data_IF_736186638693
#
_entry.id   IF_736186638693
#
_cell.length_a   1.000
_cell.length_b   1.000
_cell.length_c   1.000
_cell.angle_alpha   90.00
_cell.angle_beta   90.00
_cell.angle_gamma   90.00
#
_symmetry.space_group_name_H-M   'P 1'
#
loop_
_entity.id
_entity.type
_entity.pdbx_description
1 polymer ?
#
# COMPACT_ATOMS: atom_id res chain seq x y z
N UNK A 1 -15.87 -22.05 7.03
CA UNK A 1 -14.72 -21.22 7.03
C UNK A 1 -13.73 -21.90 7.72
N UNK A 2 -12.77 -21.87 7.45
CA UNK A 2 -11.70 -22.70 8.64
C UNK A 2 -11.86 -22.27 10.27
N UNK A 3 -11.77 -23.17 10.99
CA UNK A 3 -12.12 -23.50 12.56
C UNK A 3 -11.30 -22.24 13.16
N UNK A 4 -10.21 -21.46 12.80
CA UNK A 4 -9.76 -20.50 13.41
C UNK A 4 -10.56 -19.25 12.49
N UNK A 5 -10.82 -19.54 11.53
CA UNK A 5 -11.39 -17.81 10.75
C UNK A 5 -12.73 -17.89 11.62
N UNK A 6 -13.63 -19.27 11.99
CA UNK A 6 -14.67 -19.28 12.78
C UNK A 6 -14.65 -18.32 13.94
N UNK A 7 -13.53 -18.80 14.91
CA UNK A 7 -13.39 -18.59 15.96
C UNK A 7 -12.69 -16.93 16.39
N UNK A 8 -11.65 -16.42 15.39
CA UNK A 8 -12.05 -14.82 14.80
C UNK A 8 -13.38 -13.79 14.74
N UNK A 9 -14.16 -14.68 14.19
CA UNK A 9 -15.86 -13.98 13.87
C UNK A 9 -16.41 -13.83 15.22
N UNK A 10 -16.60 -15.18 16.16
CA UNK A 10 -17.30 -15.54 17.55
C UNK A 10 -15.99 -14.47 18.19
N UNK A 11 -14.57 -14.50 18.21
CA UNK A 11 -14.64 -12.97 18.68
C UNK A 11 -14.67 -11.71 18.46
N UNK A 12 -14.77 -11.65 17.07
CA UNK A 12 -14.93 -10.05 16.67
C UNK A 12 -16.40 -9.93 17.25
N UNK A 13 -17.56 -10.82 17.18
CA UNK A 13 -19.00 -10.16 17.15
C UNK A 13 -18.79 -9.83 18.99
N UNK A 14 -17.73 -10.08 19.71
CA UNK A 14 -17.89 -9.53 21.47
C UNK A 14 -17.39 -7.98 21.61
N UNK A 15 -16.41 -7.42 19.98
CA UNK A 15 -16.01 -6.41 20.33
C UNK A 15 -16.94 -4.82 20.25
N UNK A 16 -16.96 -3.65 20.66
CA UNK A 16 -18.02 -3.21 20.09
C UNK A 16 -17.88 -2.52 18.13
N UNK A 17 -19.14 -1.96 18.04
CA UNK A 17 -19.53 -2.09 16.59
C UNK A 17 -18.21 -0.97 15.70
N UNK A 18 -17.44 -0.25 16.44
CA UNK A 18 -16.49 0.62 15.51
C UNK A 18 -15.30 -0.24 15.36
N UNK A 19 -14.95 -1.48 16.22
CA UNK A 19 -14.05 -2.47 16.19
C UNK A 19 -13.84 -3.27 15.22
N UNK A 20 -15.43 -3.53 15.20
CA UNK A 20 -16.06 -4.60 14.09
C UNK A 20 -15.94 -4.31 12.61
N UNK A 21 -16.10 -2.99 12.48
CA UNK A 21 -16.16 -2.34 11.15
C UNK A 21 -14.52 -2.36 10.59
N UNK A 22 -14.20 -1.71 11.75
CA UNK A 22 -12.42 -1.77 11.43
C UNK A 22 -12.06 -3.26 11.20
N UNK A 23 -12.21 -4.44 11.97
CA UNK A 23 -11.67 -5.95 11.63
C UNK A 23 -12.30 -6.09 10.11
N UNK A 24 -13.21 -5.80 10.01
CA UNK A 24 -14.51 -5.72 8.46
C UNK A 24 -13.90 -5.35 7.33
N UNK A 25 -13.08 -3.60 7.62
CA UNK A 25 -12.35 -3.27 6.46
C UNK A 25 -11.33 -4.10 6.21
N UNK A 26 -10.47 -4.28 7.18
CA UNK A 26 -9.24 -4.95 6.81
C UNK A 26 -9.52 -6.72 6.09
N UNK A 27 -10.55 -6.87 6.49
CA UNK A 27 -10.46 -8.56 5.83
C UNK A 27 -11.00 -8.65 4.57
N UNK A 28 -11.73 -7.19 3.72
CA UNK A 28 -12.28 -6.60 2.53
C UNK A 28 -10.93 -6.28 2.20
N UNK A 29 -9.86 -5.23 2.77
CA UNK A 29 -8.74 -4.84 2.08
C UNK A 29 -7.88 -6.24 2.15
N UNK A 30 -7.99 -7.30 2.45
CA UNK A 30 -6.93 -8.57 2.20
C UNK A 30 -7.71 -9.24 1.05
N UNK A 31 -9.30 -9.46 1.48
CA UNK A 31 -10.12 -10.06 0.48
C UNK A 31 -9.95 -9.93 -1.39
N UNK A 32 -9.93 -8.34 -1.32
CA UNK A 32 -9.85 -7.28 -2.52
C UNK A 32 -8.51 -7.69 -2.91
N UNK A 33 -7.42 -8.33 -2.46
CA UNK A 33 -5.79 -8.72 -2.93
C UNK A 33 -6.07 -8.10 -4.04
N UNK A 34 -5.73 -6.64 -4.65
CA UNK A 34 -6.27 -5.81 -5.79
C UNK A 34 -5.30 -6.55 -7.00
N UNK A 35 -5.75 -6.43 -7.98
CA UNK A 35 -4.68 -7.67 -8.99
C UNK A 35 -3.94 -6.33 -8.99
N UNK A 36 -2.18 -7.01 -8.95
CA UNK A 36 -1.95 -5.79 -8.69
C UNK A 36 -1.68 -5.31 -10.02
N UNK A 37 -2.36 -3.85 -9.86
CA UNK A 37 -1.96 -2.43 -11.58
C UNK A 37 -1.26 -3.13 -12.66
N UNK A 38 -1.88 -3.81 -13.47
CA UNK A 38 -0.81 -3.93 -14.87
C UNK A 38 -0.21 -2.68 -15.03
N UNK A 39 1.13 -2.20 -14.41
CA UNK A 39 2.60 -1.74 -14.65
C UNK A 39 2.96 -2.44 -15.91
N UNK A 40 3.09 -0.91 -17.00
CA UNK A 40 4.23 -1.48 -18.38
C UNK A 40 5.26 -1.87 -17.58
N UNK A 41 5.99 -2.99 -18.54
CA UNK A 41 7.32 -3.21 -18.28
C UNK A 41 8.31 -2.37 -18.42
N UNK A 42 7.96 -1.52 -19.58
CA UNK A 42 8.79 -0.13 -19.71
C UNK A 42 9.18 0.58 -18.13
N UNK A 43 8.58 0.03 -17.37
CA UNK A 43 8.86 1.04 -16.23
C UNK A 43 9.92 0.53 -15.20
N UNK A 44 10.11 -1.03 -15.23
CA UNK A 44 11.10 -1.41 -14.51
C UNK A 44 12.47 -1.28 -14.49
N UNK A 45 12.97 -0.68 -15.75
CA UNK A 45 14.13 0.40 -15.34
C UNK A 45 14.41 1.24 -14.61
N UNK A 46 13.69 1.95 -14.82
CA UNK A 46 13.68 3.76 -13.75
C UNK A 46 12.96 3.05 -12.40
N UNK A 47 12.19 1.76 -11.47
CA UNK A 47 12.33 1.61 -10.53
C UNK A 47 13.88 0.81 -10.02
N UNK A 48 14.15 0.18 -11.10
CA UNK A 48 16.08 -0.58 -10.94
C UNK A 48 17.19 0.75 -10.54
N UNK A 49 16.50 1.77 -11.68
CA UNK A 49 18.17 3.36 -11.57
C UNK A 49 17.72 3.70 -10.24
N UNK A 50 16.26 4.11 -9.37
CA UNK A 50 15.80 4.52 -8.03
C UNK A 50 16.61 3.58 -6.78
N UNK A 51 16.42 2.71 -7.07
CA UNK A 51 17.01 1.16 -5.84
C UNK A 51 18.57 1.76 -5.76
N UNK A 52 18.92 1.72 -7.11
CA UNK A 52 20.81 1.73 -7.57
C UNK A 52 21.13 2.98 -7.15
N UNK A 53 20.42 4.13 -7.20
CA UNK A 53 20.76 5.52 -6.35
C UNK A 53 20.56 6.09 -5.16
N UNK A 54 19.40 5.09 -4.73
CA UNK A 54 18.83 5.34 -2.96
C UNK A 54 20.45 4.28 -2.16
N UNK A 55 20.59 3.30 -2.85
CA UNK A 55 22.21 2.42 -2.01
C UNK A 55 22.99 2.96 -2.13
N UNK A 56 23.39 4.53 -2.97
CA UNK A 56 24.51 5.67 -3.04
C UNK A 56 24.14 6.35 -2.19
N UNK A 57 22.90 6.66 -1.58
CA UNK A 57 22.70 7.82 -1.37
C UNK A 57 22.41 8.96 -2.07
N UNK A 58 21.84 9.03 -3.18
CA UNK A 58 21.68 9.65 -4.11
C UNK A 58 20.55 10.27 -4.30
N UNK A 59 20.17 10.79 -2.90
CA UNK A 59 18.46 11.87 -3.45
C UNK A 59 18.75 12.96 -3.78
N UNK A 60 17.34 13.08 -4.08
CA UNK A 60 16.96 14.75 -4.36
C UNK A 60 16.82 15.42 -2.90
N UNK A 61 17.09 16.98 -3.26
CA UNK A 61 17.23 17.70 -2.17
C UNK A 61 15.91 17.91 -1.70
N UNK A 62 15.52 19.04 -0.97
CA UNK A 62 13.99 19.53 -0.64
C UNK A 62 13.58 20.59 -1.51
N UNK A 63 14.50 21.08 -2.63
CA UNK A 63 14.10 22.32 -3.44
C UNK A 63 14.04 21.28 -4.66
N UNK A 64 14.84 20.37 -4.71
CA UNK A 64 14.93 19.59 -6.46
C UNK A 64 13.02 18.65 -6.71
N UNK A 65 12.65 18.13 -5.33
CA UNK A 65 11.57 17.58 -4.86
C UNK A 65 10.16 18.88 -5.01
N UNK A 66 10.64 19.90 -4.73
CA UNK A 66 9.51 20.92 -4.76
C UNK A 66 9.14 21.35 -6.01
N UNK A 67 10.38 20.99 -6.76
CA UNK A 67 10.55 22.20 -8.18
C UNK A 67 9.82 21.24 -9.17
N UNK A 68 9.71 19.65 -8.42
CA UNK A 68 9.74 18.36 -9.65
C UNK A 68 7.77 18.10 -9.35
N UNK A 69 7.21 18.68 -8.16
CA UNK A 69 6.01 18.96 -7.71
C UNK A 69 4.62 19.96 -8.04
N UNK A 70 5.54 20.98 -8.13
CA UNK A 70 5.04 22.08 -9.16
C UNK A 70 4.70 21.58 -10.59
N UNK A 71 5.76 20.78 -11.35
CA UNK A 71 5.44 20.79 -12.62
C UNK A 71 4.24 19.94 -12.50
N UNK A 72 3.09 19.31 -11.74
CA UNK A 72 1.97 18.49 -11.66
C UNK A 72 0.80 20.20 -11.50
N UNK A 73 0.97 21.00 -11.19
CA UNK A 73 0.25 22.01 -11.07
C UNK A 73 -0.52 23.13 -11.71
N UNK A 74 -0.09 22.93 -13.35
CA UNK A 74 0.08 23.54 -14.77
C UNK A 74 -1.51 22.31 -15.08
#
# INVERSE_FOLDING_TARGET
MTKLLEQAVEIARTLPPEMQDEIARLMMSLAQSAEPEEIDPEHLPDVLKSLAQAKRGEFATDAEVEAAFRAFEE
#
